data_IF_635793209247
#
_entry.id   IF_635793209247
#
_cell.length_a   1.000
_cell.length_b   1.000
_cell.length_c   1.000
_cell.angle_alpha   90.00
_cell.angle_beta   90.00
_cell.angle_gamma   90.00
#
_symmetry.space_group_name_H-M   'P 1'
#
loop_
_entity.id
_entity.type
_entity.pdbx_description
1 polymer ?
#
# COMPACT_ATOMS: atom_id res chain seq x y z
N UNK A 1 -12.24 5.95 -13.92
CA UNK A 1 -12.34 5.97 -12.40
C UNK A 1 -11.10 4.52 -12.24
N UNK A 2 -9.77 5.52 -12.09
CA UNK A 2 -9.02 4.26 -12.02
C UNK A 2 -9.56 3.50 -10.74
N UNK A 3 -9.04 2.34 -10.78
CA UNK A 3 -9.41 1.26 -9.98
C UNK A 3 -8.79 1.45 -8.25
N UNK A 4 -9.26 1.95 -7.52
CA UNK A 4 -8.73 1.82 -6.43
C UNK A 4 -9.02 0.73 -5.61
N UNK A 5 -8.17 0.45 -4.92
CA UNK A 5 -8.27 -0.72 -3.33
C UNK A 5 -7.75 -0.30 -2.22
N UNK A 6 -8.42 -0.77 -0.90
CA UNK A 6 -8.14 -0.29 0.15
C UNK A 6 -8.53 -1.61 1.06
N UNK A 7 -7.56 -2.10 2.49
CA UNK A 7 -7.59 -3.04 2.94
C UNK A 7 -7.86 -2.64 4.57
N UNK A 8 -8.89 -3.09 5.20
CA UNK A 8 -8.23 -2.57 6.66
C UNK A 8 -8.83 -4.11 7.47
N UNK A 9 -8.11 -3.90 8.16
CA UNK A 9 -7.56 -5.30 8.72
C UNK A 9 -6.97 -4.66 10.12
N UNK A 10 -7.42 -5.94 11.52
CA UNK A 10 -7.17 -5.49 12.48
C UNK A 10 -5.54 -5.99 12.57
N UNK A 11 -4.42 -5.25 13.05
CA UNK A 11 -3.49 -6.14 13.48
C UNK A 11 -3.43 -7.33 14.07
N UNK A 12 -4.40 -6.89 15.69
CA UNK A 12 -4.59 -8.43 16.23
C UNK A 12 -4.75 -9.71 15.26
N UNK A 13 -5.82 -9.38 14.43
CA UNK A 13 -6.15 -10.37 13.69
C UNK A 13 -5.24 -11.21 12.93
N UNK A 14 -4.23 -10.69 12.58
CA UNK A 14 -2.86 -11.51 11.88
C UNK A 14 -2.28 -11.91 12.63
N UNK A 15 -2.37 -12.65 12.86
CA UNK A 15 -1.14 -13.95 13.80
C UNK A 15 -0.02 -14.84 12.89
N UNK A 16 0.45 -15.22 13.20
CA UNK A 16 1.58 -16.19 12.35
C UNK A 16 0.95 -17.38 11.51
N UNK A 17 0.14 -18.00 12.25
CA UNK A 17 -1.32 -18.85 11.91
C UNK A 17 -1.82 -18.53 10.82
N UNK A 18 -2.91 -16.78 11.28
CA UNK A 18 -3.68 -16.88 10.38
C UNK A 18 -3.07 -15.82 9.13
N UNK A 19 -2.09 -15.49 9.17
CA UNK A 19 -1.24 -15.32 8.01
C UNK A 19 -0.94 -16.50 7.43
N UNK A 20 -0.57 -17.35 7.63
CA UNK A 20 0.26 -18.36 6.92
C UNK A 20 -1.26 -19.64 6.55
N UNK A 21 -2.27 -19.49 6.48
CA UNK A 21 -3.55 -20.12 6.39
C UNK A 21 -4.29 -18.95 5.53
N UNK A 22 -4.02 -17.30 5.88
CA UNK A 22 -4.15 -17.01 4.59
C UNK A 22 -3.50 -16.86 3.33
N UNK A 23 -2.47 -16.84 3.22
CA UNK A 23 -1.49 -17.23 2.38
C UNK A 23 -1.81 -18.61 1.47
N UNK A 24 -2.29 -19.59 2.23
CA UNK A 24 -2.81 -21.41 1.51
C UNK A 24 -4.15 -20.56 0.96
N UNK A 25 -5.05 -20.03 2.01
CA UNK A 25 -6.33 -19.47 1.24
C UNK A 25 -6.36 -18.79 -0.13
N UNK A 26 -5.27 -17.94 -0.42
CA UNK A 26 -4.74 -17.11 -1.39
C UNK A 26 -4.23 -17.51 -2.62
N UNK A 27 -3.59 -18.75 -2.16
CA UNK A 27 -2.34 -19.26 -3.25
C UNK A 27 -3.02 -19.74 -4.77
N UNK A 28 -3.02 -19.34 -5.91
CA UNK A 28 -3.94 -19.59 -6.78
C UNK A 28 -2.80 -20.53 -7.65
N UNK A 29 -3.37 -21.60 -7.49
CA UNK A 29 -2.86 -22.56 -8.34
C UNK A 29 -2.89 -24.23 -7.54
N UNK A 30 -3.30 -24.27 -6.31
CA UNK A 30 -3.25 -25.30 -5.70
C UNK A 30 -4.99 -25.34 -4.94
N UNK A 31 -6.01 -26.06 -5.39
CA UNK A 31 -7.23 -25.82 -4.94
C UNK A 31 -7.33 -26.46 -3.67
N UNK A 32 -6.74 -27.53 -3.33
CA UNK A 32 -6.49 -28.61 -2.03
C UNK A 32 -6.07 -27.23 -0.88
N UNK A 33 -4.97 -26.94 -1.09
CA UNK A 33 -4.27 -25.86 -0.18
C UNK A 33 -4.80 -24.65 -0.13
N UNK A 34 -6.12 -24.49 -0.79
CA UNK A 34 -6.60 -23.16 -0.41
C UNK A 34 -8.05 -23.39 0.28
N UNK A 35 -8.55 -24.55 -0.41
CA UNK A 35 -9.61 -25.21 0.71
C UNK A 35 -9.42 -25.34 2.04
N UNK A 36 -7.92 -26.20 2.63
CA UNK A 36 -7.68 -26.12 3.94
C UNK A 36 -7.23 -24.89 4.77
N UNK A 37 -6.64 -23.82 4.01
CA UNK A 37 -6.65 -22.35 4.38
C UNK A 37 -7.85 -21.86 5.17
N UNK A 38 -8.20 -21.84 4.20
CA UNK A 38 -10.04 -21.21 4.40
C UNK A 38 -10.45 -21.72 4.93
N UNK A 39 -11.10 -23.12 5.01
CA UNK A 39 -11.56 -23.95 6.35
C UNK A 39 -10.72 -23.41 7.62
N UNK A 40 -9.97 -23.48 7.81
CA UNK A 40 -8.65 -23.08 8.90
C UNK A 40 -9.64 -21.97 9.82
N UNK A 41 -9.41 -20.58 8.76
CA UNK A 41 -9.67 -19.54 9.11
C UNK A 41 -11.15 -19.60 9.46
N UNK A 42 -11.89 -19.93 8.73
CA UNK A 42 -13.62 -20.23 9.42
C UNK A 42 -13.86 -21.15 10.76
N UNK A 43 -12.59 -21.72 10.67
CA UNK A 43 -13.27 -22.62 11.80
C UNK A 43 -12.33 -21.58 13.46
N UNK A 44 -11.42 -20.96 12.76
CA UNK A 44 -10.95 -19.49 13.78
C UNK A 44 -12.16 -18.18 13.71
N UNK A 45 -12.83 -18.37 13.13
CA UNK A 45 -14.38 -17.43 13.22
C UNK A 45 -13.28 -16.29 12.61
N UNK A 46 -12.67 -15.82 10.96
CA UNK A 46 -11.54 -15.53 10.91
C UNK A 46 -11.98 -15.26 9.06
N UNK A 47 -13.26 -16.03 8.33
CA UNK A 47 -13.85 -15.87 7.27
C UNK A 47 -13.79 -14.46 6.23
N UNK A 48 -14.30 -13.58 6.69
CA UNK A 48 -13.81 -12.34 6.78
C UNK A 48 -12.86 -11.97 5.73
N UNK A 49 -11.96 -12.42 6.46
CA UNK A 49 -10.53 -11.84 6.31
C UNK A 49 -10.41 -12.26 4.99
N UNK A 50 -10.51 -13.73 4.39
CA UNK A 50 -10.30 -14.35 2.89
C UNK A 50 -10.84 -13.51 2.20
N UNK A 51 -12.19 -12.88 2.44
CA UNK A 51 -13.36 -12.30 1.19
C UNK A 51 -12.51 -11.24 1.30
N UNK A 52 -12.05 -10.55 2.04
CA UNK A 52 -11.37 -9.17 1.80
C UNK A 52 -10.38 -9.07 0.95
N UNK A 53 -9.47 -9.84 1.92
CA UNK A 53 -7.96 -10.84 0.58
C UNK A 53 -8.53 -10.42 -0.52
N UNK A 54 -9.35 -11.59 -0.84
CA UNK A 54 -9.42 -12.24 -2.31
C UNK A 54 -10.13 -10.50 -3.25
N UNK A 55 -10.97 -9.86 -2.59
CA UNK A 55 -11.66 -8.57 -3.39
C UNK A 55 -10.52 -7.84 -3.61
N UNK A 56 -9.40 -7.55 -2.54
CA UNK A 56 -8.76 -6.78 -2.60
C UNK A 56 -7.17 -7.18 -3.90
N UNK A 57 -7.47 -8.30 -3.88
CA UNK A 57 -6.60 -9.08 -4.89
C UNK A 57 -6.89 -9.15 -6.28
N UNK A 58 -8.49 -9.01 -6.26
CA UNK A 58 -8.93 -9.31 -7.39
C UNK A 58 -9.63 -7.69 -8.18
N UNK A 59 -9.41 -6.77 -7.38
CA UNK A 59 -9.22 -5.20 -7.60
C UNK A 59 -7.50 -4.86 -8.17
N UNK A 60 -6.91 -5.39 -7.39
CA UNK A 60 -5.31 -5.26 -7.92
C UNK A 60 -5.46 -5.53 -9.15
N UNK A 61 -5.39 -6.78 -9.49
CA UNK A 61 -5.34 -7.75 -11.30
C UNK A 61 -6.04 -6.88 -11.84
N UNK A 62 -6.34 -5.97 -11.51
CA UNK A 62 -7.56 -5.03 -12.36
C UNK A 62 -7.22 -3.32 -12.75
N UNK A 63 -5.84 -3.27 -11.89
CA UNK A 63 -5.39 -1.90 -12.25
C UNK A 63 -4.92 -1.83 -13.39
N UNK A 64 -5.43 -0.56 -14.10
CA UNK A 64 -4.74 -0.12 -15.29
C UNK A 64 -3.66 0.99 -15.25
N UNK A 65 -2.75 0.99 -16.43
CA UNK A 65 -1.85 2.36 -16.02
C UNK A 65 -2.43 3.53 -16.84
N UNK A 66 -3.08 4.63 -15.39
CA UNK A 66 -3.51 5.62 -15.88
C UNK A 66 -2.72 7.32 -17.35
N UNK A 67 -1.53 6.09 -18.01
CA UNK A 67 -0.69 6.82 -18.86
C UNK A 67 -0.13 8.49 -18.44
N UNK A 68 -0.16 8.25 -17.17
CA UNK A 68 0.92 9.60 -16.03
C UNK A 68 1.03 9.61 -14.72
N UNK A 69 2.25 9.67 -14.38
CA UNK A 69 2.67 9.49 -13.39
C UNK A 69 2.51 10.99 -12.47
N UNK A 70 1.90 10.69 -11.42
CA UNK A 70 1.00 11.93 -10.39
C UNK A 70 1.09 11.57 -9.24
N UNK A 71 2.08 12.32 -8.42
CA UNK A 71 2.39 12.03 -7.09
C UNK A 71 1.91 12.96 -6.44
N UNK A 72 1.14 14.26 -7.31
CA UNK A 72 -0.12 14.66 -6.47
C UNK A 72 -1.00 14.23 -6.24
N UNK A 73 -1.72 13.39 -7.00
CA UNK A 73 -3.00 12.35 -7.22
C UNK A 73 -2.96 11.59 -6.13
N UNK A 74 -1.49 10.82 -6.01
CA UNK A 74 -1.70 9.65 -4.71
C UNK A 74 -1.23 10.60 -3.21
N UNK A 75 -1.05 11.96 -3.35
CA UNK A 75 -1.14 12.72 -2.32
C UNK A 75 -1.98 13.29 -1.57
N UNK A 76 -3.02 13.23 -2.64
CA UNK A 76 -4.41 14.19 -2.26
C UNK A 76 -5.54 12.92 -1.74
N UNK A 77 -5.57 11.77 -2.62
CA UNK A 77 -6.11 10.77 -2.39
C UNK A 77 -5.70 9.98 -1.21
N UNK A 78 -4.90 9.67 -0.95
CA UNK A 78 -3.90 9.06 0.41
C UNK A 78 -4.29 10.20 1.60
N UNK A 79 -4.39 11.44 1.42
CA UNK A 79 -5.00 12.68 2.68
C UNK A 79 -6.15 12.10 2.81
N UNK A 80 -7.49 12.65 1.60
CA UNK A 80 -8.67 11.98 1.72
C UNK A 80 -8.83 10.82 2.39
N UNK A 81 -8.73 9.38 2.16
CA UNK A 81 -8.57 8.65 3.04
C UNK A 81 -8.04 8.36 4.48
N UNK A 82 -7.02 9.11 4.62
CA UNK A 82 -6.42 9.35 5.89
C UNK A 82 -7.69 10.55 6.67
N UNK A 83 -8.25 11.23 6.47
CA UNK A 83 -9.37 12.05 7.28
C UNK A 83 -10.78 11.40 6.95
N UNK A 84 -10.93 10.58 6.38
CA UNK A 84 -12.08 9.84 6.27
C UNK A 84 -12.16 8.86 7.11
N UNK A 85 -10.90 8.11 7.62
CA UNK A 85 -10.94 7.05 8.65
C UNK A 85 -10.77 7.35 9.72
N UNK A 86 -10.01 8.78 10.00
CA UNK A 86 -9.46 9.62 11.13
C UNK A 86 -10.94 9.88 11.89
N UNK A 87 -12.21 10.59 10.57
CA UNK A 87 -13.31 10.99 11.58
C UNK A 87 -14.46 9.75 11.65
N UNK A 88 -14.33 8.63 10.80
CA UNK A 88 -15.15 7.73 11.19
C UNK A 88 -14.90 6.58 12.24
N UNK A 89 -13.03 6.48 12.53
CA UNK A 89 -13.07 5.49 13.56
C UNK A 89 -13.07 6.02 14.88
N UNK A 90 -13.22 7.36 15.40
CA UNK A 90 -13.12 7.97 16.22
C UNK A 90 -14.09 8.73 17.44
N UNK A 91 -15.24 8.49 18.08
CA UNK A 91 -16.25 8.87 18.94
C UNK A 91 -14.75 9.52 19.79
N UNK A 92 -14.71 10.84 20.14
CA UNK A 92 -13.92 11.32 20.87
C UNK A 92 -13.98 10.52 22.72
N UNK A 93 -12.77 10.74 23.86
CA UNK A 93 -11.63 11.64 23.44
C UNK A 93 -10.82 10.53 23.62
N UNK A 94 -10.30 9.29 22.61
CA UNK A 94 -9.42 8.19 22.40
C UNK A 94 -7.98 9.21 22.00
N UNK A 95 -7.13 9.65 22.96
CA UNK A 95 -6.01 10.41 22.39
C UNK A 95 -4.68 8.95 21.77
N UNK A 96 -5.12 9.17 20.35
CA UNK A 96 -4.61 8.09 19.88
C UNK A 96 -3.04 8.46 18.97
N UNK A 97 -1.97 7.95 19.24
CA UNK A 97 -0.55 8.45 19.03
C UNK A 97 -0.60 7.63 17.42
N UNK A 98 -0.77 8.93 16.57
CA UNK A 98 -0.30 8.91 14.98
C UNK A 98 1.04 8.31 14.64
N UNK A 99 1.05 7.48 14.10
CA UNK A 99 2.17 6.67 13.68
C UNK A 99 2.19 6.46 12.09
N UNK A 100 2.15 7.67 11.08
CA UNK A 100 1.65 7.11 10.04
C UNK A 100 2.98 7.30 9.37
N UNK A 101 3.09 5.94 8.17
CA UNK A 101 4.27 5.84 7.83
C UNK A 101 3.75 5.48 6.18
N UNK A 102 4.32 6.41 5.33
CA UNK A 102 4.09 6.40 3.82
C UNK A 102 5.40 5.93 2.94
N UNK A 103 4.74 5.18 2.09
CA UNK A 103 5.36 4.45 1.40
C UNK A 103 4.79 4.79 -0.01
N UNK A 104 6.28 5.15 -0.98
CA UNK A 104 5.74 5.75 -2.43
C UNK A 104 7.05 5.13 -3.38
N UNK A 105 6.39 4.06 -3.98
CA UNK A 105 6.80 3.45 -5.27
C UNK A 105 6.55 3.68 -6.51
N UNK A 106 7.79 4.02 -7.70
CA UNK A 106 7.65 4.40 -8.42
C UNK A 106 8.77 4.23 -9.64
N UNK A 107 8.54 3.85 -10.68
CA UNK A 107 9.65 3.90 -12.07
C UNK A 107 9.56 4.96 -13.20
N UNK A 108 9.40 6.01 -12.58
CA UNK A 108 9.38 7.27 -13.40
C UNK A 108 9.05 8.44 -12.69
N UNK A 109 9.27 9.21 -12.83
CA UNK A 109 9.45 10.59 -12.55
C UNK A 109 8.19 11.59 -12.51
N UNK A 110 7.58 12.41 -11.57
CA UNK A 110 6.37 13.10 -11.68
C UNK A 110 6.49 14.14 -12.82
N UNK A 111 4.91 13.81 -13.80
CA UNK A 111 4.80 14.45 -14.71
C UNK A 111 3.64 15.54 -14.52
N UNK A 112 2.83 15.57 -13.43
CA UNK A 112 1.66 15.83 -12.99
C UNK A 112 1.47 17.36 -11.77
N UNK A 113 1.51 18.45 -11.80
CA UNK A 113 1.45 19.69 -10.20
C UNK A 113 2.43 19.43 -10.04
N UNK A 114 2.15 20.20 -8.92
CA UNK A 114 3.30 20.37 -7.83
C UNK A 114 3.71 19.57 -6.68
N UNK A 115 4.57 18.76 -7.26
CA UNK A 115 4.68 17.46 -6.39
C UNK A 115 5.10 17.62 -4.95
N UNK A 116 6.31 18.30 -4.24
CA UNK A 116 6.81 18.98 -2.85
C UNK A 116 5.11 19.23 -2.24
N UNK A 117 4.64 20.24 -2.99
CA UNK A 117 3.88 20.88 -2.08
C UNK A 117 2.78 19.66 -1.63
N UNK A 118 1.77 19.07 -2.76
CA UNK A 118 1.00 18.11 -2.01
C UNK A 118 1.61 17.08 -1.56
N UNK A 119 3.28 16.32 -1.72
CA UNK A 119 3.71 15.39 -0.57
C UNK A 119 3.70 16.03 0.55
N UNK A 120 3.91 17.28 1.10
CA UNK A 120 3.86 18.34 2.22
C UNK A 120 2.87 18.36 2.96
N UNK A 121 1.68 18.67 2.20
CA UNK A 121 0.37 18.72 2.88
C UNK A 121 -0.13 17.19 3.48
N UNK A 122 0.48 16.17 2.23
CA UNK A 122 -0.13 14.83 2.86
C UNK A 122 0.67 14.51 4.69
N UNK A 123 1.63 15.51 4.41
CA UNK A 123 2.38 14.67 5.92
C UNK A 123 2.16 15.73 6.94
N UNK A 124 1.19 16.56 6.74
CA UNK A 124 0.72 17.41 7.83
C UNK A 124 -0.62 17.03 7.72
N UNK A 125 -1.33 16.68 6.93
CA UNK A 125 -2.84 15.94 7.29
C UNK A 125 -2.78 14.32 8.00
N UNK A 126 -1.78 14.04 7.89
CA UNK A 126 -1.78 12.54 7.81
C UNK A 126 -0.40 11.94 9.34
N UNK A 127 -0.46 12.99 9.97
CA UNK A 127 0.86 13.17 11.17
C UNK A 127 1.91 12.62 10.27
N UNK A 128 2.44 12.49 9.55
CA UNK A 128 3.33 11.04 8.84
C UNK A 128 5.00 11.25 9.97
N UNK A 129 4.98 10.20 10.75
CA UNK A 129 6.81 10.29 11.42
C UNK A 129 7.80 9.61 10.75
N UNK A 130 7.48 8.92 9.61
CA UNK A 130 8.48 8.36 8.36
C UNK A 130 8.01 7.84 7.53
N UNK A 131 8.55 8.06 6.42
CA UNK A 131 8.44 7.36 5.20
C UNK A 131 9.22 6.59 4.33
N UNK A 132 9.08 6.04 3.19
CA UNK A 132 10.15 5.69 2.20
C UNK A 132 9.51 6.23 0.35
N UNK A 133 10.53 6.16 0.18
CA UNK A 133 10.66 6.03 -1.62
C UNK A 133 11.59 5.31 -2.36
N UNK A 134 10.79 3.97 -3.07
CA UNK A 134 11.51 3.26 -3.45
C UNK A 134 11.33 3.56 -5.19
N UNK A 135 11.89 3.87 -5.50
CA UNK A 135 12.01 3.85 -7.01
C UNK A 135 12.84 3.22 -7.93
N UNK A 136 12.67 2.27 -9.11
CA UNK A 136 13.00 1.48 -9.74
C UNK A 136 12.61 1.76 -11.23
N UNK A 137 13.88 2.08 -12.43
CA UNK A 137 13.67 2.18 -13.50
C UNK A 137 14.34 3.31 -14.22
N UNK A 138 14.89 3.55 -15.54
CA UNK A 138 15.66 4.46 -16.44
C UNK A 138 14.71 5.66 -16.32
N UNK A 139 13.55 5.35 -16.25
CA UNK A 139 12.62 7.07 -16.40
C UNK A 139 12.29 7.91 -14.91
N UNK A 140 12.81 6.99 -13.73
CA UNK A 140 12.90 7.23 -12.42
C UNK A 140 13.67 8.94 -12.26
N UNK A 141 13.01 10.53 -11.89
CA UNK A 141 13.05 11.46 -11.49
C UNK A 141 13.77 11.29 -10.20
N UNK A 142 15.28 10.91 -9.98
CA UNK A 142 15.90 10.95 -8.97
C UNK A 142 16.32 11.93 -7.41
N UNK A 143 16.37 12.72 -8.28
CA UNK A 143 16.50 14.12 -7.64
C UNK A 143 14.98 14.31 -6.99
N UNK A 144 14.02 14.12 -7.72
CA UNK A 144 12.50 14.43 -7.11
C UNK A 144 12.01 13.49 -6.05
N UNK A 145 13.25 11.46 -6.53
CA UNK A 145 12.36 11.07 -5.71
C UNK A 145 12.72 10.96 -3.84
N UNK A 146 13.88 11.69 -4.25
CA UNK A 146 14.88 11.80 -3.05
C UNK A 146 14.63 12.58 -2.00
N UNK A 147 14.54 14.18 -2.92
CA UNK A 147 13.35 15.33 -2.17
C UNK A 147 12.36 14.91 -1.32
N UNK A 148 11.25 14.09 -2.13
CA UNK A 148 10.07 13.67 -1.52
C UNK A 148 10.18 12.39 -0.31
N UNK A 149 11.08 11.59 -0.47
CA UNK A 149 11.96 10.95 0.60
C UNK A 149 12.43 11.68 2.19
N UNK A 150 12.84 12.85 1.39
CA UNK A 150 13.08 14.11 2.16
C UNK A 150 12.08 14.72 3.45
N UNK A 151 10.91 14.79 2.86
CA UNK A 151 9.30 15.53 2.66
C UNK A 151 9.15 14.69 3.67
N UNK A 152 9.16 13.56 3.53
CA UNK A 152 8.40 12.70 4.39
C UNK A 152 9.54 11.96 5.23
N UNK A 153 10.46 12.58 5.98
CA UNK A 153 11.29 12.29 7.00
C UNK A 153 11.97 10.93 7.04
N UNK A 154 12.34 10.47 5.84
CA UNK A 154 12.40 8.91 5.49
C UNK A 154 13.86 8.36 4.37
N UNK A 155 13.72 7.01 4.25
CA UNK A 155 14.93 7.09 3.41
C UNK A 155 14.42 6.86 1.51
N UNK A 156 15.31 6.36 1.04
CA UNK A 156 15.16 6.13 -0.44
C UNK A 156 16.14 5.35 -1.06
N UNK A 157 15.33 4.37 -1.48
CA UNK A 157 15.85 3.11 -2.37
C UNK A 157 15.92 3.77 -3.75
N UNK A 158 16.92 3.51 -4.35
CA UNK A 158 16.96 3.70 -6.13
C UNK A 158 17.70 2.65 -6.65
N UNK A 159 17.33 2.30 -8.06
CA UNK A 159 17.39 1.56 -9.10
C UNK A 159 17.63 1.98 -10.53
N UNK A 160 18.12 1.42 -11.30
CA UNK A 160 18.15 1.75 -12.82
C UNK A 160 17.49 0.54 -13.82
N UNK A 161 17.28 -0.70 -12.88
CA UNK A 161 16.84 -1.21 -13.14
C UNK A 161 16.35 -2.36 -11.76
N UNK A 162 15.00 -3.19 -11.97
CA UNK A 162 15.42 -4.68 -11.50
C UNK A 162 16.31 -5.43 -11.86
N UNK A 163 16.96 -6.44 -10.37
CA UNK A 163 17.84 -7.52 -10.39
C UNK A 163 16.91 -8.47 -11.38
N UNK A 164 18.27 -8.66 -12.48
CA UNK A 164 17.50 -9.90 -13.46
C UNK A 164 16.90 -10.72 -13.11
N UNK A 165 17.43 -11.65 -11.35
CA UNK A 165 16.97 -12.78 -10.85
C UNK A 165 15.53 -12.50 -10.79
N UNK A 166 15.19 -10.83 -10.11
CA UNK A 166 13.61 -10.92 -9.98
C UNK A 166 12.95 -10.98 -10.86
N UNK A 167 12.92 -11.06 -12.18
CA UNK A 167 11.93 -11.81 -13.03
C UNK A 167 11.48 -13.17 -13.39
N UNK A 168 12.72 -13.96 -13.08
CA UNK A 168 12.90 -15.28 -12.51
C UNK A 168 12.37 -16.06 -11.34
N UNK A 169 11.52 -15.23 -10.45
CA UNK A 169 10.90 -16.23 -9.26
C UNK A 169 10.05 -16.24 -9.82
N UNK A 170 9.16 -17.58 -10.22
CA UNK A 170 7.61 -18.01 -10.09
C UNK A 170 6.71 -17.41 -9.09
N UNK A 171 5.76 -16.91 -9.44
CA UNK A 171 4.79 -16.59 -8.54
C UNK A 171 4.24 -17.70 -7.78
#
# INVERSE_FOLDING_TARGET
VAAEFELDTKVADLDDATVANLCKALNVGDTAQQAEGAAALRQAGRDDLVRVWRELLEKLNQVSPGGTTSFVAGAARASETYEKKRSACLPAPVRLEHTSYVNFDTDGGNNCGPCYEAISQLTAIADVVQGHVLGVGAWVDQDCASKVAKILKGGVSLALSFPEQAAADPL
#
